data_IF_363401428395
#
_entry.id   IF_363401428395
#
_cell.length_a   1.000
_cell.length_b   1.000
_cell.length_c   1.000
_cell.angle_alpha   90.00
_cell.angle_beta   90.00
_cell.angle_gamma   90.00
#
_symmetry.space_group_name_H-M   'P 1'
#
loop_
_entity.id
_entity.type
_entity.pdbx_description
1 polymer ?
#
# COMPACT_ATOMS: atom_id res chain seq x y z
N UNK A 1 -52.67 26.44 -23.32
CA UNK A 1 -51.33 25.53 -22.74
C UNK A 1 -50.67 24.78 -23.71
N UNK A 2 -49.52 25.02 -23.18
CA UNK A 2 -48.18 24.32 -23.56
C UNK A 2 -47.39 23.68 -22.72
N UNK A 3 -47.28 22.41 -22.73
CA UNK A 3 -46.12 21.60 -21.74
C UNK A 3 -45.19 21.68 -22.27
N UNK A 4 -44.23 22.62 -21.46
CA UNK A 4 -43.02 22.33 -22.48
C UNK A 4 -41.64 21.04 -21.72
N UNK A 5 -41.80 19.88 -22.48
CA UNK A 5 -40.83 19.44 -22.31
C UNK A 5 -39.45 19.48 -21.46
N UNK A 6 -38.67 18.85 -20.37
CA UNK A 6 -37.17 19.29 -19.67
C UNK A 6 -36.33 17.72 -20.51
N UNK A 7 -35.99 18.65 -21.17
CA UNK A 7 -34.39 17.34 -21.76
C UNK A 7 -33.43 17.38 -20.74
N UNK A 8 -33.34 16.30 -20.04
CA UNK A 8 -32.11 15.83 -19.43
C UNK A 8 -30.86 15.55 -20.09
N UNK A 9 -29.70 16.31 -21.02
CA UNK A 9 -28.60 16.13 -21.70
C UNK A 9 -28.09 17.06 -21.80
N UNK A 10 -27.16 16.82 -20.31
CA UNK A 10 -25.46 17.65 -20.54
C UNK A 10 -24.88 16.83 -19.68
N UNK A 11 -24.21 16.11 -19.42
CA UNK A 11 -23.16 15.02 -18.23
C UNK A 11 -22.00 16.10 -18.79
N UNK A 12 -22.04 17.23 -18.25
CA UNK A 12 -20.83 17.87 -17.72
C UNK A 12 -19.68 16.85 -17.48
N UNK A 13 -18.91 16.59 -17.89
CA UNK A 13 -17.55 16.07 -17.93
C UNK A 13 -16.71 17.23 -17.04
N UNK A 14 -16.81 16.70 -15.26
CA UNK A 14 -16.13 18.03 -14.71
C UNK A 14 -14.42 17.08 -15.22
N UNK A 15 -13.72 18.32 -15.72
CA UNK A 15 -12.63 17.77 -15.66
C UNK A 15 -11.69 18.22 -14.38
N UNK A 16 -11.35 17.72 -13.72
CA UNK A 16 -10.96 18.62 -12.62
C UNK A 16 -9.18 18.86 -12.98
N UNK A 17 -9.11 20.27 -12.67
CA UNK A 17 -7.63 20.72 -13.42
C UNK A 17 -6.72 20.40 -12.36
N UNK A 18 -5.56 20.19 -12.32
CA UNK A 18 -4.20 19.71 -11.36
C UNK A 18 -4.34 20.44 -10.27
N UNK A 19 -4.88 21.64 -10.27
CA UNK A 19 -5.01 22.85 -9.33
C UNK A 19 -6.18 22.59 -8.04
N UNK A 20 -7.42 21.72 -8.68
CA UNK A 20 -8.43 21.94 -8.07
C UNK A 20 -8.18 20.28 -7.28
N UNK A 21 -7.45 19.24 -7.83
CA UNK A 21 -6.76 18.42 -7.18
C UNK A 21 -5.51 18.41 -6.13
N UNK A 22 -4.89 19.21 -6.14
CA UNK A 22 -3.95 19.59 -5.03
C UNK A 22 -4.93 20.68 -3.94
N UNK A 23 -5.62 21.43 -4.16
CA UNK A 23 -6.43 21.73 -3.05
C UNK A 23 -7.43 21.19 -2.91
N UNK A 24 -8.24 20.01 -3.30
CA UNK A 24 -9.24 19.13 -2.74
C UNK A 24 -7.76 17.56 -1.57
N UNK A 25 -7.07 17.31 -2.37
CA UNK A 25 -5.82 16.28 -1.08
C UNK A 25 -5.61 17.58 -0.35
N UNK A 26 -5.36 18.65 -0.08
CA UNK A 26 -5.19 19.89 1.16
C UNK A 26 -6.32 19.76 2.06
N UNK A 27 -7.61 20.04 1.22
CA UNK A 27 -8.36 20.07 1.69
C UNK A 27 -9.03 18.71 2.85
N UNK A 28 -8.83 17.68 2.48
CA UNK A 28 -9.20 15.99 3.07
C UNK A 28 -8.26 16.05 4.00
N UNK A 29 -7.01 16.80 4.11
CA UNK A 29 -5.87 16.32 5.02
C UNK A 29 -6.14 17.12 6.45
N UNK A 30 -6.50 18.16 5.82
CA UNK A 30 -7.09 19.01 7.15
C UNK A 30 -8.23 18.55 8.11
N UNK A 31 -8.97 17.79 7.43
CA UNK A 31 -10.32 16.70 8.06
C UNK A 31 -9.52 15.18 8.96
N UNK A 32 -8.14 15.28 8.36
CA UNK A 32 -7.97 13.90 9.27
C UNK A 32 -7.25 13.98 10.34
N UNK A 33 -7.42 13.34 11.12
CA UNK A 33 -6.78 12.88 12.54
C UNK A 33 -5.29 13.48 12.69
N UNK A 34 -4.44 14.42 13.45
CA UNK A 34 -2.95 14.60 13.61
C UNK A 34 -2.33 13.10 13.60
N UNK A 35 -2.74 12.21 14.11
CA UNK A 35 -1.93 11.14 13.73
C UNK A 35 -1.54 10.85 12.46
N UNK A 36 -2.78 10.93 11.54
CA UNK A 36 -2.86 10.04 10.33
C UNK A 36 -2.24 11.23 9.60
N UNK A 37 -2.14 12.31 9.65
CA UNK A 37 -1.43 13.36 9.01
C UNK A 37 -0.05 13.48 9.12
N UNK A 38 0.49 13.16 10.23
CA UNK A 38 1.86 13.47 10.32
C UNK A 38 2.36 11.95 10.18
N UNK A 39 1.48 10.78 10.19
CA UNK A 39 2.24 9.26 9.90
C UNK A 39 2.42 9.64 8.19
N UNK A 40 1.27 10.31 7.18
CA UNK A 40 1.31 10.38 6.31
C UNK A 40 2.73 11.67 5.69
N UNK A 41 2.82 12.31 6.63
CA UNK A 41 3.73 13.42 6.49
C UNK A 41 5.24 12.96 6.44
N UNK A 42 5.97 12.11 7.49
CA UNK A 42 6.31 11.39 8.30
C UNK A 42 7.12 9.89 7.17
N UNK A 43 6.02 9.81 5.94
CA UNK A 43 6.42 8.82 5.08
C UNK A 43 6.69 9.73 3.88
N UNK A 44 5.90 10.66 3.61
CA UNK A 44 7.03 11.72 2.58
C UNK A 44 8.10 12.21 2.75
N UNK A 45 8.42 12.45 3.95
CA UNK A 45 9.99 13.10 4.67
C UNK A 45 11.15 11.44 4.04
N UNK A 46 10.39 10.22 4.79
CA UNK A 46 11.33 9.42 4.88
C UNK A 46 11.72 8.51 3.79
N UNK A 47 10.38 8.65 2.99
CA UNK A 47 10.77 8.00 1.42
C UNK A 47 11.24 8.68 0.14
N UNK A 48 10.38 10.03 0.36
CA UNK A 48 10.92 10.72 -1.04
C UNK A 48 11.58 11.65 -0.70
N UNK A 49 12.14 11.98 0.73
CA UNK A 49 12.69 12.91 0.92
C UNK A 49 12.36 15.00 1.18
N UNK A 50 10.79 14.76 0.99
CA UNK A 50 10.03 15.76 1.36
C UNK A 50 10.29 16.83 2.21
N UNK A 51 10.02 17.91 2.09
CA UNK A 51 9.81 19.47 3.40
C UNK A 51 8.83 19.12 4.02
N UNK A 52 8.24 18.16 5.39
CA UNK A 52 7.14 18.65 5.90
C UNK A 52 7.29 18.41 7.22
N UNK A 53 6.33 19.80 7.80
CA UNK A 53 6.18 20.32 9.07
C UNK A 53 5.58 18.99 9.82
N UNK A 54 5.90 18.75 10.75
CA UNK A 54 5.48 17.96 11.38
C UNK A 54 4.75 18.27 12.69
N UNK A 55 3.42 18.40 13.40
CA UNK A 55 2.33 18.97 14.06
C UNK A 55 3.43 18.44 15.23
N UNK A 56 3.23 18.95 16.20
CA UNK A 56 3.25 18.99 17.62
C UNK A 56 2.53 18.20 18.49
N UNK A 57 2.74 16.66 19.01
CA UNK A 57 1.96 15.79 19.44
C UNK A 57 1.91 15.04 20.91
N UNK A 58 1.05 14.88 21.54
CA UNK A 58 1.34 14.08 23.20
C UNK A 58 2.38 12.51 22.96
N UNK A 59 2.78 12.13 24.17
CA UNK A 59 3.44 10.82 24.36
C UNK A 59 2.75 9.28 23.31
N UNK A 60 1.37 9.60 24.01
CA UNK A 60 0.35 8.93 23.66
C UNK A 60 -0.11 8.26 22.10
N UNK A 61 0.21 10.06 21.48
CA UNK A 61 -0.38 10.09 20.09
C UNK A 61 0.86 9.47 19.30
N UNK A 62 2.16 9.70 19.70
CA UNK A 62 3.50 8.95 19.04
C UNK A 62 3.12 7.72 19.08
N UNK A 63 2.81 7.14 20.63
CA UNK A 63 3.02 5.90 20.39
C UNK A 63 2.08 4.71 19.59
N UNK A 64 0.66 5.56 18.76
CA UNK A 64 -0.10 5.26 18.48
C UNK A 64 0.51 5.18 16.96
N UNK A 65 1.22 6.41 16.65
CA UNK A 65 1.41 6.53 15.29
C UNK A 65 2.23 5.34 15.33
N UNK A 66 3.48 5.42 15.97
CA UNK A 66 4.30 4.22 15.83
C UNK A 66 3.92 2.58 15.62
N UNK A 67 3.06 2.31 16.04
CA UNK A 67 2.01 0.68 16.39
C UNK A 67 1.60 0.92 15.15
N UNK A 68 1.06 2.41 14.36
CA UNK A 68 0.32 2.08 12.73
C UNK A 68 1.39 1.89 12.17
N UNK A 69 2.76 2.39 12.02
CA UNK A 69 3.99 2.70 11.14
C UNK A 69 4.48 0.88 10.98
N UNK A 70 4.57 -0.03 12.75
CA UNK A 70 4.71 -1.39 12.38
C UNK A 70 3.72 -2.23 11.85
N UNK A 71 2.23 -1.76 11.87
CA UNK A 71 1.47 -2.37 11.15
C UNK A 71 1.66 -2.80 9.33
N UNK A 72 1.70 -1.45 9.67
CA UNK A 72 2.51 -1.32 7.63
C UNK A 72 3.92 -1.21 7.61
N UNK A 73 4.45 -1.88 8.17
CA UNK A 73 5.84 -2.30 8.24
C UNK A 73 6.91 -1.35 7.81
N UNK A 74 6.25 0.01 7.76
CA UNK A 74 7.24 1.30 7.36
C UNK A 74 7.65 1.82 8.71
N UNK A 75 7.97 1.44 9.83
CA UNK A 75 8.88 2.00 10.84
C UNK A 75 10.29 2.20 10.23
N UNK A 76 10.64 1.93 10.03
CA UNK A 76 12.10 1.64 9.33
C UNK A 76 12.18 3.28 8.53
N UNK A 77 11.19 3.46 7.87
CA UNK A 77 10.62 5.04 6.92
C UNK A 77 10.50 5.85 7.93
N UNK A 78 9.54 5.78 8.78
CA UNK A 78 9.31 6.77 9.72
C UNK A 78 10.57 7.25 10.44
N UNK A 79 11.51 6.08 10.61
CA UNK A 79 12.51 6.65 12.17
C UNK A 79 13.67 7.13 11.03
N UNK A 80 14.09 6.80 9.66
CA UNK A 80 15.38 7.51 8.83
C UNK A 80 14.39 8.98 8.98
N UNK A 81 13.28 9.02 8.50
CA UNK A 81 12.75 10.64 8.40
C UNK A 81 12.93 11.44 9.73
N UNK A 82 12.61 10.80 10.77
CA UNK A 82 13.43 11.21 12.12
C UNK A 82 14.68 11.53 12.80
N UNK A 83 15.39 10.22 12.09
CA UNK A 83 17.01 10.49 12.34
C UNK A 83 17.78 11.28 11.58
N UNK A 84 17.45 11.68 10.04
CA UNK A 84 18.19 12.29 9.37
C UNK A 84 18.05 13.84 9.24
N UNK A 85 17.68 14.35 10.86
CA UNK A 85 17.64 15.71 11.35
C UNK A 85 16.72 16.75 10.22
N UNK A 86 15.89 16.29 9.31
CA UNK A 86 14.89 16.15 8.57
C UNK A 86 13.49 16.95 9.57
N UNK A 87 13.46 16.50 10.93
CA UNK A 87 12.27 16.27 11.55
C UNK A 87 13.15 17.38 12.79
N UNK A 88 12.49 18.07 13.67
CA UNK A 88 12.68 19.16 15.15
C UNK A 88 12.94 17.47 16.46
N UNK A 89 13.84 17.16 16.57
CA UNK A 89 13.73 15.91 17.59
C UNK A 89 13.08 15.85 18.74
N UNK A 90 13.10 17.82 19.09
CA UNK A 90 12.17 18.22 20.26
C UNK A 90 11.08 17.88 20.17
N UNK A 91 9.91 17.48 19.17
CA UNK A 91 9.04 17.43 18.78
C UNK A 91 8.92 16.00 18.86
N UNK A 92 9.85 14.92 19.89
CA UNK A 92 8.93 13.70 19.89
C UNK A 92 9.80 13.23 21.42
N UNK A 93 8.87 12.81 21.79
CA UNK A 93 9.52 12.22 23.78
C UNK A 93 10.65 11.43 23.26
N UNK A 94 11.51 11.59 24.27
CA UNK A 94 12.66 10.79 24.13
C UNK A 94 12.35 9.39 24.29
N UNK A 95 11.65 8.74 25.21
CA UNK A 95 10.86 7.77 25.95
C UNK A 95 10.93 6.84 24.91
N UNK A 96 9.97 7.62 23.56
CA UNK A 96 9.24 6.89 22.56
C UNK A 96 10.14 6.58 21.40
N UNK A 97 11.53 7.67 21.13
CA UNK A 97 12.84 7.26 20.60
C UNK A 97 13.58 5.95 20.83
N UNK A 98 13.75 6.05 22.16
CA UNK A 98 14.23 5.02 22.94
C UNK A 98 13.65 3.52 22.84
N UNK A 99 12.63 3.38 22.79
CA UNK A 99 11.67 2.78 22.54
C UNK A 99 11.78 1.74 21.25
N UNK A 100 11.63 2.65 20.83
CA UNK A 100 11.57 2.38 18.92
C UNK A 100 13.00 1.74 18.32
N UNK A 101 13.54 2.65 18.92
CA UNK A 101 15.55 2.28 17.79
C UNK A 101 15.41 0.92 18.93
N UNK A 102 15.19 0.67 20.30
CA UNK A 102 15.34 -0.98 20.74
C UNK A 102 14.56 -1.83 19.21
N UNK A 103 13.45 -1.51 18.94
CA UNK A 103 12.56 -2.82 18.15
C UNK A 103 13.38 -2.40 16.76
N UNK A 104 13.99 -1.73 16.10
CA UNK A 104 14.77 -1.61 14.81
C UNK A 104 16.04 -2.18 14.88
N UNK A 105 16.97 -1.82 16.19
CA UNK A 105 18.01 -2.66 16.36
C UNK A 105 17.58 -3.97 16.58
N UNK A 106 16.39 -4.85 17.32
CA UNK A 106 16.12 -5.44 17.37
C UNK A 106 15.91 -6.49 16.02
N UNK A 107 14.84 -6.24 15.39
CA UNK A 107 15.25 -6.45 13.84
C UNK A 107 16.09 -6.90 12.65
N UNK A 108 16.83 -5.62 12.79
CA UNK A 108 18.52 -5.33 12.33
C UNK A 108 19.05 -6.38 12.70
N UNK A 109 19.13 -6.66 13.86
CA UNK A 109 19.92 -8.00 14.30
C UNK A 109 19.90 -9.25 13.79
N UNK A 110 18.73 -9.74 13.58
CA UNK A 110 18.03 -10.92 12.67
C UNK A 110 17.69 -10.95 11.42
N UNK A 111 17.32 -9.70 10.90
CA UNK A 111 17.32 -9.56 9.25
C UNK A 111 18.58 -9.01 9.17
N UNK A 112 19.71 -8.92 9.17
CA UNK A 112 21.25 -8.52 8.15
C UNK A 112 21.04 -7.50 7.33
N UNK A 113 20.14 -7.38 6.68
CA UNK A 113 19.76 -6.12 6.16
C UNK A 113 19.06 -4.80 6.06
N UNK A 114 18.67 -4.46 7.13
CA UNK A 114 17.87 -3.37 7.61
C UNK A 114 18.78 -2.32 8.10
N UNK A 115 19.91 -2.07 8.09
CA UNK A 115 20.93 -1.28 8.96
C UNK A 115 21.49 -0.67 7.72
N UNK A 116 21.20 -0.45 6.43
CA UNK A 116 22.17 0.24 4.99
C UNK A 116 21.59 1.34 4.19
N UNK A 117 19.84 1.43 4.27
CA UNK A 117 19.46 2.00 3.43
C UNK A 117 17.93 1.96 3.46
N UNK A 118 16.68 3.34 3.50
CA UNK A 118 15.49 2.56 3.77
C UNK A 118 15.39 2.59 2.34
N UNK A 119 15.46 2.79 1.63
CA UNK A 119 15.62 1.93 0.12
C UNK A 119 15.89 1.10 -0.22
N UNK A 120 16.71 0.14 0.57
CA UNK A 120 17.06 -1.24 0.56
C UNK A 120 16.28 -1.93 1.24
N UNK A 121 15.67 -1.83 2.46
CA UNK A 121 14.59 -2.31 3.05
C UNK A 121 13.45 -2.49 2.39
N UNK A 122 13.04 -1.31 1.80
CA UNK A 122 12.12 -1.42 1.05
C UNK A 122 12.50 -1.79 -0.28
N UNK A 123 13.19 -2.36 -0.92
CA UNK A 123 14.08 -2.90 -2.16
C UNK A 123 14.21 -4.42 -1.55
N UNK A 124 14.25 -5.18 -0.73
CA UNK A 124 14.65 -6.27 -0.48
C UNK A 124 13.62 -7.33 -0.14
N UNK A 125 12.20 -7.25 -0.69
CA UNK A 125 11.28 -7.94 -0.90
C UNK A 125 11.52 -8.10 -1.80
N UNK A 126 11.84 -10.14 -1.63
CA UNK A 126 12.73 -10.65 -3.30
C UNK A 126 11.54 -10.98 -4.30
N UNK A 127 12.45 -9.69 -4.96
CA UNK A 127 11.81 -9.66 -6.64
C UNK A 127 11.37 -10.86 -7.29
N UNK A 128 12.24 -12.21 -6.98
CA UNK A 128 11.97 -13.15 -7.63
C UNK A 128 11.06 -14.15 -7.14
N UNK A 129 10.19 -13.91 -6.01
CA UNK A 129 9.53 -14.71 -5.59
C UNK A 129 7.45 -14.04 -5.11
N UNK A 130 7.35 -13.30 -6.86
CA UNK A 130 5.98 -12.88 -6.84
C UNK A 130 5.15 -13.99 -6.79
N UNK A 131 4.10 -14.43 -6.65
CA UNK A 131 3.39 -15.18 -7.13
C UNK A 131 1.48 -15.00 -7.27
N UNK A 132 1.36 -15.59 -8.33
CA UNK A 132 -0.36 -15.42 -8.46
C UNK A 132 -0.84 -16.96 -7.89
N UNK A 133 -2.12 -16.33 -6.93
CA UNK A 133 -2.99 -17.58 -6.62
C UNK A 133 -3.95 -18.20 -7.56
N UNK A 134 -3.92 -17.42 -8.94
CA UNK A 134 -4.70 -17.98 -9.78
C UNK A 134 -3.63 -18.82 -10.76
N UNK A 135 -3.79 -20.11 -11.00
CA UNK A 135 -2.87 -21.15 -11.80
C UNK A 135 -2.55 -20.71 -12.92
N UNK A 136 -3.30 -20.29 -13.72
CA UNK A 136 -3.66 -19.84 -15.03
C UNK A 136 -2.79 -18.37 -15.32
N UNK A 137 -3.14 -17.51 -14.37
CA UNK A 137 -2.74 -15.79 -13.99
C UNK A 137 -1.49 -16.47 -13.87
N UNK A 138 -0.48 -17.30 -12.77
CA UNK A 138 0.40 -18.01 -12.48
C UNK A 138 1.70 -18.64 -13.69
N UNK A 139 0.91 -19.22 -14.36
CA UNK A 139 1.79 -19.34 -15.76
C UNK A 139 1.94 -18.65 -16.90
N UNK A 140 0.95 -17.71 -16.87
CA UNK A 140 1.29 -16.56 -17.57
C UNK A 140 2.72 -15.56 -16.93
N UNK A 141 2.46 -15.40 -15.87
CA UNK A 141 3.68 -14.24 -14.99
C UNK A 141 4.64 -15.05 -15.48
N UNK A 142 5.26 -16.47 -15.02
CA UNK A 142 6.11 -17.46 -15.15
C UNK A 142 7.15 -17.33 -16.75
N UNK A 143 5.57 -17.08 -18.49
CA UNK A 143 5.97 -17.31 -19.38
C UNK A 143 6.72 -16.23 -19.54
N UNK A 144 5.92 -15.02 -18.66
CA UNK A 144 6.69 -13.39 -19.21
C UNK A 144 8.30 -13.86 -18.39
N UNK A 145 8.25 -13.81 -17.42
CA UNK A 145 9.74 -13.33 -16.24
C UNK A 145 10.72 -14.48 -17.41
N UNK A 146 10.41 -15.74 -18.35
CA UNK A 146 11.20 -16.42 -18.38
C UNK A 146 11.64 -16.11 -20.37
N UNK A 147 10.84 -15.17 -20.89
CA UNK A 147 10.72 -14.59 -22.19
C UNK A 147 11.72 -13.32 -22.21
N UNK A 148 11.43 -12.55 -21.27
CA UNK A 148 11.42 -10.93 -21.14
C UNK A 148 13.06 -10.62 -21.06
N UNK A 149 14.04 -11.65 -20.73
CA UNK A 149 15.58 -11.68 -20.66
C UNK A 149 16.09 -12.11 -21.97
N UNK A 150 15.33 -12.85 -22.39
CA UNK A 150 15.66 -13.37 -24.20
C UNK A 150 15.38 -12.47 -25.54
N UNK A 151 14.35 -11.56 -24.86
CA UNK A 151 14.01 -10.51 -25.81
C UNK A 151 15.15 -9.42 -26.18
N UNK A 152 15.09 -9.00 -27.21
CA UNK A 152 16.18 -7.94 -28.10
C UNK A 152 15.71 -6.84 -27.66
N UNK A 153 14.49 -6.44 -26.85
CA UNK A 153 14.53 -4.83 -25.72
C UNK A 153 14.30 -5.37 -24.49
N UNK A 154 15.05 -6.54 -24.13
CA UNK A 154 14.13 -6.71 -22.54
C UNK A 154 14.95 -5.77 -21.53
N UNK A 155 13.52 -5.54 -20.96
CA UNK A 155 14.23 -4.32 -19.81
C UNK A 155 13.86 -5.18 -18.15
N UNK A 156 14.60 -5.13 -17.79
CA UNK A 156 14.85 -5.67 -16.14
C UNK A 156 13.77 -4.78 -15.43
N UNK A 157 14.21 -3.84 -14.98
CA UNK A 157 13.05 -2.53 -14.50
C UNK A 157 11.64 -2.94 -14.96
N UNK A 158 11.48 -2.82 -16.21
CA UNK A 158 9.78 -3.36 -16.24
C UNK A 158 9.20 -4.41 -15.80
N UNK A 159 10.30 -5.62 -16.00
CA UNK A 159 10.14 -6.68 -14.74
C UNK A 159 9.59 -6.76 -13.47
N UNK A 160 10.81 -5.98 -12.79
CA UNK A 160 10.71 -5.64 -11.30
C UNK A 160 9.81 -4.87 -10.95
N UNK A 161 9.29 -3.70 -11.86
CA UNK A 161 7.97 -3.25 -11.95
C UNK A 161 7.10 -4.37 -11.58
N UNK A 162 6.63 -5.03 -12.02
CA UNK A 162 5.46 -5.70 -12.46
C UNK A 162 5.61 -6.80 -11.55
N UNK A 163 6.85 -7.05 -10.77
CA UNK A 163 7.03 -8.27 -9.74
C UNK A 163 6.51 -7.10 -8.07
N UNK A 164 6.63 -6.17 -8.40
CA UNK A 164 6.45 -5.52 -7.12
C UNK A 164 5.03 -5.08 -7.07
N UNK A 165 4.31 -4.90 -8.31
CA UNK A 165 2.78 -5.16 -8.74
C UNK A 165 1.94 -6.08 -8.04
N UNK A 166 2.66 -7.19 -8.41
CA UNK A 166 1.87 -8.50 -8.36
C UNK A 166 2.01 -8.99 -6.88
N UNK A 167 3.18 -8.34 -6.39
CA UNK A 167 3.32 -9.04 -4.97
C UNK A 167 2.36 -7.57 -4.26
N UNK A 168 2.22 -6.45 -4.43
CA UNK A 168 1.31 -5.62 -3.86
C UNK A 168 -0.06 -5.88 -3.75
N UNK A 169 -0.12 -6.47 -5.20
CA UNK A 169 -1.77 -6.75 -4.83
C UNK A 169 -1.92 -8.08 -3.95
N UNK A 170 -1.17 -9.46 -3.70
CA UNK A 170 -1.21 -10.29 -3.15
C UNK A 170 -1.11 -9.77 -1.59
N UNK A 171 -0.34 -8.95 -1.28
CA UNK A 171 -0.46 -8.34 -0.18
C UNK A 171 -1.65 -7.80 0.34
N UNK A 172 -2.25 -6.99 -1.09
CA UNK A 172 -3.39 -6.17 -0.23
C UNK A 172 -4.95 -7.28 -0.08
N UNK A 173 -4.44 -8.32 -0.82
CA UNK A 173 -6.01 -9.58 -0.83
C UNK A 173 -5.93 -10.21 0.35
N UNK A 174 -4.58 -10.50 1.17
CA UNK A 174 -4.52 -11.48 2.13
C UNK A 174 -3.94 -10.28 3.09
N UNK A 175 -3.26 -9.22 3.37
CA UNK A 175 -3.24 -8.88 4.70
C UNK A 175 -4.06 -7.24 4.67
N UNK A 176 -4.49 -6.53 3.19
CA UNK A 176 -4.94 -5.03 3.16
C UNK A 176 -4.17 -5.06 2.67
N UNK A 177 -4.37 -3.19 2.64
CA UNK A 177 -3.63 -2.69 1.59
C UNK A 177 -2.35 -2.31 2.78
N UNK A 178 -1.36 -2.10 2.51
CA UNK A 178 -0.13 -2.03 3.47
C UNK A 178 0.45 -0.81 2.98
N UNK A 179 1.06 0.27 3.27
CA UNK A 179 1.90 1.41 2.85
C UNK A 179 3.19 0.78 2.45
N UNK A 180 3.73 0.27 3.07
CA UNK A 180 5.23 -0.43 2.46
C UNK A 180 5.32 -0.70 1.14
N UNK A 181 4.07 -1.49 0.62
CA UNK A 181 4.12 -1.87 -0.77
C UNK A 181 3.72 -0.39 -1.71
N UNK A 182 2.92 0.30 -1.27
CA UNK A 182 2.54 1.39 -2.32
C UNK A 182 4.00 2.14 -2.30
N UNK A 183 4.79 2.70 -0.68
CA UNK A 183 5.97 3.25 -1.14
C UNK A 183 6.83 2.85 -1.75
N UNK A 184 6.85 1.50 -1.97
CA UNK A 184 7.76 0.62 -2.92
C UNK A 184 7.97 0.35 -4.18
N UNK A 185 6.33 0.90 -4.71
CA UNK A 185 6.03 1.47 -6.06
C UNK A 185 6.31 2.57 -5.82
N UNK A 186 5.85 3.64 -5.37
CA UNK A 186 6.52 5.20 -5.52
C UNK A 186 7.75 5.27 -5.79
N UNK A 187 9.13 4.40 -4.71
CA UNK A 187 10.65 4.92 -4.54
C UNK A 187 10.86 4.15 -6.14
N UNK A 188 10.51 3.04 -6.59
CA UNK A 188 11.02 2.19 -7.67
C UNK A 188 10.38 3.04 -8.93
N UNK A 189 9.27 4.01 -9.28
CA UNK A 189 9.00 4.64 -10.18
C UNK A 189 9.98 5.83 -9.71
N UNK A 190 10.38 6.72 -8.96
CA UNK A 190 11.12 7.79 -8.42
C UNK A 190 12.98 7.59 -9.20
N UNK A 191 13.31 5.64 -8.43
CA UNK A 191 14.53 6.02 -8.94
C UNK A 191 15.38 5.29 -10.47
N UNK A 192 14.13 4.48 -10.81
CA UNK A 192 14.65 3.78 -12.11
C UNK A 192 13.13 3.82 -13.05
N UNK A 193 12.05 5.29 -12.72
CA UNK A 193 11.04 5.15 -13.81
C UNK A 193 10.89 5.45 -15.23
N UNK A 194 12.47 6.00 -15.43
CA UNK A 194 12.98 6.51 -16.88
C UNK A 194 13.26 5.47 -17.68
N UNK A 195 13.70 4.15 -17.07
CA UNK A 195 14.16 2.67 -17.10
C UNK A 195 13.35 1.64 -18.07
N UNK A 196 11.92 2.40 -17.12
CA UNK A 196 10.25 1.28 -17.65
C UNK A 196 9.81 1.12 -18.69
N UNK A 197 9.47 0.37 -19.48
CA UNK A 197 9.09 0.49 -20.50
C UNK A 197 7.29 0.49 -20.00
N UNK A 198 6.82 1.29 -19.92
CA UNK A 198 5.13 1.53 -19.95
C UNK A 198 4.80 0.71 -20.39
N UNK A 199 4.08 1.21 -21.80
CA UNK A 199 3.53 0.49 -22.64
C UNK A 199 3.50 -0.94 -22.56
N UNK A 200 4.82 -1.80 -22.61
CA UNK A 200 5.07 -3.33 -22.28
C UNK A 200 4.76 -3.67 -21.25
N UNK A 201 4.80 -2.62 -20.04
CA UNK A 201 4.06 -3.02 -18.64
C UNK A 201 2.48 -2.83 -18.46
N UNK A 202 1.64 -2.10 -19.49
CA UNK A 202 0.41 -2.25 -18.97
C UNK A 202 0.34 -2.98 -20.21
N UNK A 203 0.67 -3.51 -21.52
CA UNK A 203 -0.13 -5.17 -21.87
C UNK A 203 0.33 -6.33 -20.86
N UNK A 204 1.73 -6.57 -20.13
CA UNK A 204 1.93 -7.33 -19.12
C UNK A 204 0.88 -7.76 -17.59
N UNK A 205 0.08 -6.19 -17.25
CA UNK A 205 -0.63 -6.20 -16.30
C UNK A 205 -2.07 -6.23 -16.85
N UNK A 206 -2.65 -6.13 -18.26
CA UNK A 206 -3.91 -6.85 -19.07
C UNK A 206 -3.91 -7.63 -19.38
N UNK A 207 -2.99 -8.27 -19.56
CA UNK A 207 -2.71 -10.27 -19.60
C UNK A 207 -2.75 -10.87 -18.05
N UNK A 208 -2.40 -9.97 -17.32
CA UNK A 208 -2.61 -11.02 -15.85
C UNK A 208 -4.06 -10.50 -14.76
N UNK A 209 -4.79 -9.10 -15.80
CA UNK A 209 -5.76 -8.95 -14.96
C UNK A 209 -5.49 -8.16 -13.56
N UNK A 210 -4.48 -7.34 -14.01
CA UNK A 210 -4.20 -6.19 -13.08
C UNK A 210 -3.93 -4.79 -13.18
N UNK A 211 -4.63 -4.42 -14.38
CA UNK A 211 -4.45 -3.20 -14.67
C UNK A 211 -5.35 -2.17 -14.09
N UNK A 212 -6.30 -2.59 -13.31
CA UNK A 212 -7.41 -2.13 -11.77
C UNK A 212 -6.87 -2.03 -11.26
N UNK A 213 -6.02 -2.82 -10.54
CA UNK A 213 -5.41 -2.40 -9.05
C UNK A 213 -4.21 -2.02 -9.44
N UNK A 214 -3.14 -1.68 -10.40
CA UNK A 214 -2.47 -0.86 -10.71
C UNK A 214 -2.50 0.27 -10.50
N UNK A 215 -3.80 0.55 -11.43
CA UNK A 215 -4.34 1.96 -11.42
C UNK A 215 -4.84 2.41 -10.03
N UNK A 216 -5.45 1.54 -8.95
CA UNK A 216 -5.82 1.73 -7.64
C UNK A 216 -4.46 2.29 -6.88
N UNK A 217 -3.56 1.50 -6.92
CA UNK A 217 -1.88 1.67 -6.15
C UNK A 217 -1.54 2.78 -6.76
N UNK A 218 -1.49 2.85 -8.11
CA UNK A 218 -1.01 4.23 -8.73
C UNK A 218 -1.67 5.51 -7.89
N UNK A 219 -3.20 5.65 -7.90
CA UNK A 219 -4.22 6.54 -7.78
C UNK A 219 -3.54 6.64 -6.35
N UNK A 220 -3.30 5.88 -5.13
CA UNK A 220 -3.19 5.79 -4.33
C UNK A 220 -1.77 7.15 -3.88
N UNK A 221 -0.50 6.71 -4.38
CA UNK A 221 0.19 7.68 -4.64
C UNK A 221 0.25 8.99 -5.45
N UNK A 222 -0.37 9.20 -6.14
CA UNK A 222 -0.68 10.44 -6.69
C UNK A 222 -2.03 11.38 -5.49
N UNK A 223 -2.82 10.63 -5.09
CA UNK A 223 -3.63 11.51 -3.97
C UNK A 223 -3.08 11.65 -3.17
N UNK A 224 -2.14 10.88 -2.33
CA UNK A 224 -1.66 10.82 -1.04
C UNK A 224 -0.12 11.02 -1.04
N UNK A 225 0.80 11.15 -1.91
CA UNK A 225 1.77 11.02 -1.72
C UNK A 225 2.56 12.26 -2.83
N UNK A 226 1.47 12.55 -3.41
CA UNK A 226 1.89 13.85 -4.52
C UNK A 226 2.23 13.58 -5.47
N UNK A 227 2.46 12.51 -6.19
CA UNK A 227 3.00 12.21 -7.53
C UNK A 227 2.34 12.55 -8.62
N UNK A 228 2.88 12.96 -9.61
CA UNK A 228 2.35 13.80 -10.62
C UNK A 228 2.23 12.74 -11.75
N UNK A 229 0.96 12.42 -12.26
CA UNK A 229 0.15 11.66 -12.87
C UNK A 229 1.78 11.46 -14.55
N UNK A 230 2.17 12.09 -14.86
CA UNK A 230 3.49 11.59 -15.82
C UNK A 230 4.18 10.47 -14.79
N UNK A 231 4.41 11.07 -13.78
CA UNK A 231 5.73 9.87 -13.16
C UNK A 231 4.74 8.55 -13.09
N UNK A 232 3.62 8.61 -13.68
CA UNK A 232 2.80 7.03 -13.27
C UNK A 232 1.55 6.48 -14.43
N UNK A 233 2.49 6.73 -15.61
CA UNK A 233 2.07 6.67 -17.39
C UNK A 233 0.93 5.57 -17.07
N UNK A 234 0.38 4.11 -16.27
CA UNK A 234 -0.35 3.15 -16.43
C UNK A 234 -1.15 3.50 -15.80
N UNK A 235 -1.73 5.05 -14.94
CA UNK A 235 -2.39 5.40 -14.03
C UNK A 235 -3.52 6.38 -15.16
N UNK A 236 -4.30 5.57 -15.84
CA UNK A 236 -4.64 6.44 -17.25
C UNK A 236 -6.19 7.41 -16.27
N UNK A 237 -7.23 7.18 -15.52
CA UNK A 237 -7.72 7.91 -14.75
C UNK A 237 -7.62 7.57 -13.26
N UNK A 238 -8.08 8.53 -12.36
CA UNK A 238 -7.87 8.16 -10.95
C UNK A 238 -9.16 7.70 -10.45
N UNK A 239 -8.53 6.78 -9.47
CA UNK A 239 -10.02 5.56 -9.00
C UNK A 239 -10.31 6.53 -7.81
N UNK A 240 -11.35 6.61 -8.13
CA UNK A 240 -12.63 7.69 -7.21
C UNK A 240 -12.34 7.27 -5.47
N UNK A 241 -11.88 5.69 -5.32
CA UNK A 241 -12.05 4.92 -3.83
C UNK A 241 -10.66 4.73 -3.33
N UNK A 242 -9.49 5.37 -4.28
CA UNK A 242 -8.36 5.73 -3.78
C UNK A 242 -8.09 6.25 -2.08
N UNK A 243 -8.08 7.21 -1.80
CA UNK A 243 -8.23 8.04 -0.92
C UNK A 243 -8.91 7.31 0.15
N UNK A 244 -10.23 7.31 -0.21
CA UNK A 244 -11.34 6.34 0.96
C UNK A 244 -10.18 5.19 1.37
N UNK A 245 -10.18 4.17 0.92
CA UNK A 245 -9.21 2.91 0.62
C UNK A 245 -7.91 2.93 1.82
N UNK A 246 -7.13 3.88 1.00
CA UNK A 246 -6.26 4.24 1.86
C UNK A 246 -6.06 4.83 3.31
N UNK A 247 -7.11 6.00 3.39
CA UNK A 247 -7.19 6.16 4.80
C UNK A 247 -8.31 5.07 5.81
N UNK A 248 -8.78 4.29 5.26
CA UNK A 248 -9.59 2.71 6.02
C UNK A 248 -8.43 1.92 6.00
N UNK A 249 -7.71 2.23 5.48
CA UNK A 249 -6.07 1.19 6.06
C UNK A 249 -5.51 2.04 7.15
N UNK A 250 -5.61 3.14 7.44
CA UNK A 250 -5.05 3.78 8.99
C UNK A 250 -5.31 3.45 9.77
N UNK A 251 -7.04 3.29 9.66
CA UNK A 251 -8.29 2.88 10.35
C UNK A 251 -7.77 2.16 11.11
N UNK A 252 -7.93 1.05 10.24
CA UNK A 252 -7.98 -0.77 11.15
C UNK A 252 -7.19 -0.67 11.98
N UNK A 253 -6.33 -0.72 12.10
CA UNK A 253 -4.83 -1.01 13.29
C UNK A 253 -5.54 -0.41 14.37
N UNK A 254 -5.91 0.83 14.75
CA UNK A 254 -6.23 1.41 15.76
C UNK A 254 -7.93 0.59 16.24
N UNK A 255 -8.64 0.21 15.42
CA UNK A 255 -9.82 -0.79 16.12
C UNK A 255 -9.75 -1.96 16.79
N UNK A 256 -8.40 -2.88 15.78
CA UNK A 256 -8.24 -4.20 16.09
C UNK A 256 -7.66 -4.15 17.61
N UNK A 257 -6.61 -3.26 17.85
CA UNK A 257 -5.88 -3.38 19.41
C UNK A 257 -7.04 -2.77 20.48
N UNK A 258 -8.12 -2.22 20.18
CA UNK A 258 -9.07 -2.09 21.24
C UNK A 258 -9.65 -3.50 21.43
N UNK A 259 -10.15 -3.57 20.39
CA UNK A 259 -10.73 -5.06 20.71
C UNK A 259 -9.82 -6.17 21.00
N UNK A 260 -8.15 -6.60 20.27
CA UNK A 260 -7.48 -7.47 21.41
C UNK A 260 -7.07 -7.02 22.46
N UNK A 261 -7.20 -5.74 22.92
CA UNK A 261 -6.77 -5.59 24.45
C UNK A 261 -7.69 -6.21 25.34
N UNK A 262 -8.86 -5.98 25.02
CA UNK A 262 -10.39 -5.83 26.15
C UNK A 262 -10.84 -7.34 25.42
N UNK A 263 -10.14 -8.29 24.95
CA UNK A 263 -9.90 -9.67 24.28
C UNK A 263 -9.07 -10.65 25.22
N UNK A 264 -8.21 -9.65 25.50
CA UNK A 264 -6.43 -10.68 26.09
C UNK A 264 -7.06 -11.13 27.61
N UNK A 265 -7.54 -10.37 28.01
CA UNK A 265 -8.15 -10.76 29.46
C UNK A 265 -8.90 -11.68 29.39
N UNK A 266 -9.74 -12.38 28.50
CA UNK A 266 -10.54 -13.47 28.74
C UNK A 266 -9.77 -15.02 27.65
N UNK A 267 -8.64 -15.61 28.63
CA UNK A 267 -8.01 -16.71 27.94
C UNK A 267 -9.14 -17.56 27.76
N UNK A 268 -9.21 -18.34 26.54
CA UNK A 268 -9.26 -19.31 25.80
C UNK A 268 -9.63 -19.12 24.59
N UNK A 269 -8.75 -19.78 23.44
CA UNK A 269 -8.78 -19.56 22.45
C UNK A 269 -7.61 -19.72 21.27
N UNK A 270 -7.32 -21.13 21.43
CA UNK A 270 -6.67 -21.38 19.88
C UNK A 270 -7.17 -21.80 18.50
N UNK A 271 -8.79 -21.85 18.54
CA UNK A 271 -9.86 -22.20 17.63
C UNK A 271 -9.95 -21.07 17.27
N UNK A 272 -9.56 -19.73 17.69
CA UNK A 272 -10.83 -18.57 17.19
C UNK A 272 -9.62 -17.61 16.41
N UNK A 273 -8.24 -17.88 16.41
CA UNK A 273 -7.45 -17.12 15.81
C UNK A 273 -7.50 -17.91 14.07
N UNK A 274 -7.76 -18.69 13.99
CA UNK A 274 -7.80 -19.06 12.34
C UNK A 274 -9.34 -18.57 11.78
N UNK A 275 -10.22 -18.81 12.26
CA UNK A 275 -11.44 -18.29 11.78
C UNK A 275 -11.33 -16.57 11.93
N UNK A 276 -10.65 -15.87 12.14
CA UNK A 276 -10.74 -14.14 12.27
C UNK A 276 -10.11 -13.77 10.89
N UNK A 277 -8.87 -14.98 11.00
CA UNK A 277 -7.79 -14.65 10.07
C UNK A 277 -8.63 -14.72 8.66
N UNK A 278 -8.95 -15.51 8.41
CA UNK A 278 -10.04 -16.09 7.42
C UNK A 278 -10.85 -15.04 7.04
N UNK A 279 -11.49 -14.57 8.09
CA UNK A 279 -12.80 -13.92 8.06
C UNK A 279 -12.19 -12.15 7.26
N UNK A 280 -11.35 -12.25 8.09
CA UNK A 280 -10.12 -10.63 7.23
C UNK A 280 -9.72 -11.15 5.60
N UNK A 281 -9.40 -12.02 5.87
CA UNK A 281 -8.83 -12.71 3.98
C UNK A 281 -10.12 -12.30 3.12
N UNK A 282 -11.15 -13.01 3.20
CA UNK A 282 -12.56 -12.97 2.63
C UNK A 282 -13.41 -11.51 2.48
N UNK A 283 -12.95 -10.49 3.70
CA UNK A 283 -13.50 -8.93 3.55
C UNK A 283 -12.28 -8.35 2.55
N UNK A 284 -11.03 -8.58 2.74
CA UNK A 284 -9.96 -8.06 1.76
C UNK A 284 -10.20 -8.46 0.44
N UNK A 285 -10.27 -9.89 -0.29
CA UNK A 285 -10.64 -10.30 -1.06
C UNK A 285 -12.40 -9.88 -2.01
N UNK A 286 -13.50 -9.28 -0.91
CA UNK A 286 -14.30 -8.26 -0.73
C UNK A 286 -14.25 -7.19 -1.64
N UNK A 287 -13.17 -6.74 -0.58
CA UNK A 287 -13.35 -5.46 -0.92
C UNK A 287 -11.96 -4.90 -2.12
N UNK A 288 -11.06 -5.81 -2.83
CA UNK A 288 -10.50 -5.62 -3.85
C UNK A 288 -10.85 -6.34 -5.18
N UNK A 289 -12.28 -7.14 -5.35
CA UNK A 289 -12.60 -7.46 -5.90
C UNK A 289 -12.86 -7.15 -7.01
N UNK A 290 -13.59 -6.40 -7.29
CA UNK A 290 -13.39 -5.06 -8.68
C UNK A 290 -12.31 -4.49 -9.24
N UNK A 291 -11.31 -4.88 -8.53
CA UNK A 291 -9.61 -4.46 -9.07
C UNK A 291 -9.21 -5.66 -9.64
N UNK A 292 -8.99 -6.59 -9.01
CA UNK A 292 -8.67 -8.09 -9.27
C UNK A 292 -9.37 -9.22 -9.55
N UNK A 293 -10.46 -9.07 -9.74
CA UNK A 293 -11.56 -10.39 -9.66
C UNK A 293 -11.19 -11.50 -9.76
N UNK A 294 -10.18 -12.04 -10.58
CA UNK A 294 -9.96 -13.20 -11.11
C UNK A 294 -9.05 -13.60 -9.67
N UNK A 295 -8.13 -12.88 -9.68
CA UNK A 295 -7.38 -13.34 -8.57
C UNK A 295 -7.28 -13.29 -6.73
N UNK A 296 -8.42 -12.08 -6.31
CA UNK A 296 -9.57 -11.68 -5.59
C UNK A 296 -9.83 -13.36 -5.64
N UNK A 297 -11.02 -13.81 -6.42
CA UNK A 297 -11.86 -14.82 -6.50
C UNK A 297 -10.95 -16.21 -5.74
N UNK A 298 -9.84 -16.06 -7.10
CA UNK A 298 -8.82 -17.58 -6.65
C UNK A 298 -8.30 -17.96 -5.03
N UNK A 299 -7.72 -16.27 -4.86
CA UNK A 299 -7.53 -16.02 -3.63
C UNK A 299 -8.24 -16.60 -2.25
N UNK A 300 -9.39 -16.14 -2.70
CA UNK A 300 -10.46 -16.84 -1.71
C UNK A 300 -10.44 -18.31 -1.43
N UNK A 301 -11.04 -19.01 -2.80
CA UNK A 301 -11.17 -20.15 -2.85
C UNK A 301 -10.09 -21.26 -2.32
N UNK A 302 -8.79 -20.55 -2.27
CA UNK A 302 -6.85 -21.14 -2.08
C UNK A 302 -7.38 -21.31 -0.72
N UNK A 303 -7.57 -20.02 0.40
CA UNK A 303 -7.48 -19.95 1.65
C UNK A 303 -8.54 -20.51 2.52
N UNK A 304 -10.00 -20.57 1.44
CA UNK A 304 -11.25 -21.56 2.16
C UNK A 304 -10.71 -22.98 1.82
N UNK A 305 -10.33 -23.65 0.80
CA UNK A 305 -10.23 -25.03 0.89
C UNK A 305 -8.82 -24.88 1.97
N UNK A 306 -8.03 -24.67 2.12
CA UNK A 306 -6.94 -24.68 3.17
C UNK A 306 -7.21 -24.87 4.54
N UNK A 307 -8.35 -23.93 4.86
CA UNK A 307 -9.05 -23.86 6.11
C UNK A 307 -10.11 -25.15 6.36
N UNK A 308 -10.73 -25.53 5.60
CA UNK A 308 -11.15 -26.86 5.48
C UNK A 308 -10.38 -27.95 5.57
N UNK A 309 -9.32 -27.73 5.01
CA UNK A 309 -8.38 -29.11 5.29
C UNK A 309 -7.66 -29.27 6.71
N UNK A 310 -7.29 -27.93 7.08
CA UNK A 310 -6.98 -28.07 8.89
C UNK A 310 -8.18 -28.37 9.63
N UNK A 311 -9.46 -28.17 9.51
CA UNK A 311 -10.55 -28.80 10.03
C UNK A 311 -10.84 -30.48 10.54
N UNK A 312 -10.02 -30.81 9.34
CA UNK A 312 -10.20 -32.72 9.85
C UNK A 312 -8.82 -33.30 10.22
N UNK A 313 -7.60 -32.60 10.63
CA UNK A 313 -7.00 -32.82 11.03
C UNK A 313 -7.36 -32.65 12.89
#
# INVERSE_FOLDING_TARGET
>A
MRYGGYNPTTSEKIFLDVNDVNSYTQNNMYRMNIIKRNFLRLLRVGAFGENEEIEPMSEFKWEVLFHIANIHNVIGVIFYAITQKRIDEKLIPYGVIVKYKKIIEYDSSNNSHLATSVCTSIQLLDAGLSHMCNGFLNNRLKCIREKEPQSADASVETLNMLDIIVQATESAMTYGLSFATILRIGIYLRVDGDKIDFVKLENWLSKLNLSRMAQLEGSILIDIFGFEKDEIPFVNKLEPSAHKIAIEALEKPIRIDVEEWKISQKSTIFLANNSKAMMKTVKNCMKYFFFAPVEASSNFLHRFASSLSNLEE
#
